data_IF_174221129798
#
_entry.id   IF_174221129798
#
_cell.length_a   1.000
_cell.length_b   1.000
_cell.length_c   1.000
_cell.angle_alpha   90.00
_cell.angle_beta   90.00
_cell.angle_gamma   90.00
#
_symmetry.space_group_name_H-M   'P 1'
#
loop_
_entity.id
_entity.type
_entity.pdbx_description
1 polymer ?
#
# COMPACT_ATOMS: atom_id res chain seq x y z
N UNK A 1 1.56 -7.11 7.55
CA UNK A 1 0.54 -6.44 8.05
C UNK A 1 0.98 -5.16 8.56
N UNK A 2 1.86 -4.90 10.13
CA UNK A 2 1.52 -3.38 10.53
C UNK A 2 2.44 -2.18 9.64
N UNK A 3 3.23 -2.91 8.92
CA UNK A 3 3.52 -1.91 8.00
C UNK A 3 2.79 -1.43 6.92
N UNK A 4 1.61 -1.97 6.45
CA UNK A 4 0.81 -1.68 5.48
C UNK A 4 -0.28 -0.86 6.37
N UNK A 5 -0.87 -1.22 7.63
CA UNK A 5 -1.80 -0.76 8.72
C UNK A 5 -0.87 1.42 8.27
N UNK A 6 0.28 1.31 8.88
CA UNK A 6 1.14 2.34 9.25
C UNK A 6 1.15 2.91 7.79
N UNK A 7 1.16 2.52 6.41
CA UNK A 7 1.36 3.66 5.28
C UNK A 7 0.26 3.96 5.07
N UNK A 8 -0.89 2.93 5.06
CA UNK A 8 -2.06 3.57 5.02
C UNK A 8 -2.50 4.57 6.06
N UNK A 9 -2.71 4.39 7.21
CA UNK A 9 -3.37 5.86 8.31
C UNK A 9 -2.59 6.71 8.39
N UNK A 10 -1.22 6.88 8.05
CA UNK A 10 -0.50 8.03 7.48
C UNK A 10 -0.82 8.59 6.15
N UNK A 11 -1.03 7.97 5.07
CA UNK A 11 -1.58 8.25 3.83
C UNK A 11 -2.91 8.84 4.31
N UNK A 12 -4.05 8.21 4.70
CA UNK A 12 -5.32 8.60 4.96
C UNK A 12 -5.37 10.17 6.04
N UNK A 13 -4.35 10.04 6.89
CA UNK A 13 -4.40 11.39 7.03
C UNK A 13 -3.58 12.50 6.48
N UNK A 14 -2.76 12.04 5.66
CA UNK A 14 -2.08 13.02 5.11
C UNK A 14 -2.93 13.81 3.62
N UNK A 15 -4.21 12.96 3.07
CA UNK A 15 -5.37 13.04 2.25
C UNK A 15 -6.83 13.90 3.20
N UNK A 16 -6.18 13.82 4.18
CA UNK A 16 -7.48 14.63 5.33
C UNK A 16 -7.42 16.13 5.87
N UNK A 17 -5.86 16.37 5.60
CA UNK A 17 -5.36 17.42 5.57
C UNK A 17 -4.93 18.27 4.22
N UNK A 18 -5.59 17.42 3.19
CA UNK A 18 -5.55 17.89 1.64
C UNK A 18 -4.32 17.59 1.09
N UNK A 19 -3.14 17.28 1.59
CA UNK A 19 -2.28 17.20 1.26
C UNK A 19 -1.90 16.30 -0.21
N UNK A 20 -2.64 15.02 -0.16
CA UNK A 20 -2.46 14.34 -1.79
C UNK A 20 -3.73 14.57 -2.59
N UNK A 21 -3.33 15.29 -3.67
CA UNK A 21 -4.13 15.42 -4.82
C UNK A 21 -4.90 14.25 -4.89
N UNK A 22 -6.75 14.38 -5.61
CA UNK A 22 -7.16 12.94 -6.36
C UNK A 22 -7.64 12.62 -5.21
N UNK A 23 -7.53 11.23 -5.96
CA UNK A 23 -8.39 10.06 -5.13
C UNK A 23 -7.60 8.74 -4.06
N UNK A 24 -7.49 8.78 -3.23
CA UNK A 24 -6.74 7.56 -2.25
C UNK A 24 -7.87 6.59 -2.30
N UNK A 25 -7.19 5.58 -2.10
CA UNK A 25 -8.36 3.94 -1.81
C UNK A 25 -7.28 3.14 -1.17
N UNK A 26 -8.24 3.33 0.10
CA UNK A 26 -7.15 2.84 1.38
C UNK A 26 -7.10 1.38 1.64
N UNK A 27 -5.82 0.45 1.98
CA UNK A 27 -6.18 -0.70 2.44
C UNK A 27 -6.35 -0.93 3.72
N UNK A 28 -6.91 -0.37 4.52
CA UNK A 28 -7.05 -0.73 6.06
C UNK A 28 -7.93 -1.86 6.36
N UNK A 29 -7.87 -2.51 6.96
CA UNK A 29 -8.52 -3.82 6.90
C UNK A 29 -8.39 -5.22 6.34
N UNK A 30 -7.97 -4.75 5.06
CA UNK A 30 -7.52 -5.55 3.91
C UNK A 30 -5.72 -6.43 3.96
N UNK A 31 -5.05 -6.32 4.95
CA UNK A 31 -3.88 -6.39 5.55
C UNK A 31 -3.91 -7.70 4.88
N UNK A 32 -4.44 -8.63 5.78
CA UNK A 32 -4.05 -9.92 5.81
C UNK A 32 -4.17 -10.68 4.23
N UNK A 33 -4.79 -10.24 3.43
CA UNK A 33 -4.76 -10.63 1.67
C UNK A 33 -3.52 -10.14 1.36
N UNK A 34 -3.04 -9.22 1.27
CA UNK A 34 -1.64 -9.06 0.87
C UNK A 34 -0.58 -9.67 1.59
N UNK A 35 -0.67 -9.18 2.58
CA UNK A 35 0.74 -10.37 3.69
C UNK A 35 0.43 -11.96 3.21
N UNK A 36 -0.82 -12.81 3.60
CA UNK A 36 -0.99 -13.62 3.05
C UNK A 36 -0.35 -14.31 1.83
N UNK A 37 -0.96 -13.82 0.88
CA UNK A 37 -0.27 -13.90 -0.23
C UNK A 37 1.27 -14.00 -0.85
N UNK A 38 2.01 -13.06 -0.59
CA UNK A 38 2.65 -12.98 -0.72
C UNK A 38 4.08 -13.31 0.15
N UNK A 39 3.52 -13.97 1.06
CA UNK A 39 4.19 -15.09 2.04
C UNK A 39 4.58 -16.26 0.97
N UNK A 40 4.08 -16.49 -0.07
CA UNK A 40 3.76 -17.83 -1.15
C UNK A 40 4.32 -17.36 -2.36
N UNK A 41 4.57 -16.05 -2.73
CA UNK A 41 5.13 -15.58 -4.16
C UNK A 41 7.10 -15.38 -3.77
N UNK A 42 7.45 -15.69 -4.76
CA UNK A 42 8.84 -15.35 -4.99
C UNK A 42 9.13 -13.89 -6.03
N UNK A 43 9.66 -13.78 -6.34
CA UNK A 43 10.40 -12.11 -6.74
C UNK A 43 10.74 -12.41 -8.17
N UNK A 44 10.07 -13.77 -8.78
CA UNK A 44 9.89 -14.30 -10.23
C UNK A 44 8.61 -14.37 -10.70
N UNK A 45 7.34 -13.83 -9.48
CA UNK A 45 6.44 -14.20 -9.68
C UNK A 45 5.62 -12.69 -9.96
N UNK A 46 4.68 -12.70 -10.99
CA UNK A 46 4.44 -11.02 -11.42
C UNK A 46 2.69 -10.98 -11.01
N UNK A 47 2.50 -9.49 -9.84
CA UNK A 47 1.52 -9.42 -9.18
C UNK A 47 0.33 -8.21 -9.78
N UNK A 48 -0.51 -8.20 -9.86
CA UNK A 48 -1.42 -6.74 -10.38
C UNK A 48 -2.00 -6.41 -9.64
N UNK A 49 -2.96 -5.42 -9.67
CA UNK A 49 -3.90 -4.62 -9.06
C UNK A 49 -4.79 -3.76 -8.92
N UNK A 50 -5.30 -3.31 -8.83
CA UNK A 50 -6.74 -2.25 -9.11
C UNK A 50 -6.04 -1.17 -8.48
N UNK A 51 -7.07 -0.02 -8.51
CA UNK A 51 -6.77 1.15 -7.78
C UNK A 51 -6.59 1.35 -6.37
N UNK A 52 -6.69 -0.24 -5.51
CA UNK A 52 -6.28 -0.41 -4.05
C UNK A 52 -4.96 -0.83 -3.74
N UNK A 53 -4.33 -0.73 -4.81
CA UNK A 53 -3.11 -1.44 -4.95
C UNK A 53 -1.79 -1.62 -3.57
N UNK A 54 -1.57 -0.22 -2.92
CA UNK A 54 -0.43 -0.11 -1.46
C UNK A 54 -0.17 -1.42 -0.74
N UNK A 55 -1.44 -2.18 -0.62
CA UNK A 55 -1.24 -2.78 0.75
C UNK A 55 -0.12 -4.12 -0.59
N UNK A 56 -0.54 -4.52 -1.19
CA UNK A 56 0.54 -5.71 -2.38
C UNK A 56 1.80 -5.19 -2.22
N UNK A 57 2.05 -3.80 -2.72
CA UNK A 57 3.31 -3.26 -3.01
C UNK A 57 4.12 -3.28 -1.72
N UNK A 58 3.19 -2.77 -0.64
CA UNK A 58 4.04 -3.01 0.67
C UNK A 58 4.26 -4.08 1.25
N UNK A 59 3.93 -5.47 0.95
CA UNK A 59 4.02 -6.51 1.40
C UNK A 59 4.81 -7.10 0.48
N UNK A 60 4.92 -6.96 -0.90
CA UNK A 60 6.23 -6.87 -2.08
C UNK A 60 7.88 -6.64 -1.82
N UNK A 61 7.40 -6.07 -0.67
CA UNK A 61 8.85 -5.22 0.15
C UNK A 61 9.40 -4.09 -0.26
N UNK A 62 8.26 -3.50 -1.17
CA UNK A 62 8.32 -1.87 -1.35
C UNK A 62 8.37 -0.80 -0.45
N UNK A 63 9.80 0.32 -0.60
CA UNK A 63 9.73 1.28 0.55
C UNK A 63 8.44 2.48 0.37
N UNK A 64 8.82 2.62 1.56
CA UNK A 64 7.86 3.95 1.86
C UNK A 64 7.97 4.87 1.24
N UNK A 65 9.16 5.84 1.17
CA UNK A 65 9.91 6.35 0.48
C UNK A 65 9.37 7.17 -0.85
N UNK A 66 9.55 6.40 -1.97
CA UNK A 66 9.14 6.03 -3.22
C UNK A 66 8.05 5.95 -3.13
N UNK A 67 6.93 5.10 -2.68
CA UNK A 67 5.62 4.48 -2.09
C UNK A 67 5.03 6.34 -1.97
N UNK A 68 5.76 6.92 -0.77
CA UNK A 68 5.05 8.17 -0.77
C UNK A 68 5.11 9.26 -1.90
N UNK A 69 6.37 9.27 -2.23
CA UNK A 69 6.50 10.16 -3.54
C UNK A 69 5.89 10.29 -4.42
N UNK A 70 4.79 8.89 -4.69
CA UNK A 70 3.80 8.90 -5.71
C UNK A 70 2.59 9.44 -5.79
N UNK A 71 2.49 9.72 -4.21
CA UNK A 71 1.06 10.33 -3.99
C UNK A 71 0.94 11.61 -4.10
N UNK A 72 2.23 12.56 -4.12
CA UNK A 72 2.59 14.10 -4.80
C UNK A 72 2.66 14.13 -5.98
#
# INVERSE_FOLDING_TARGET
MVRIRRFEENAGRMMEDGKIPGALHLYVGEEAVAAGVMQHLSDEDQITSTHRGHGHLVAKGGEFKPMYAELF
#
